data_IF_700310766509
#
_entry.id   IF_700310766509
#
_cell.length_a   1.000
_cell.length_b   1.000
_cell.length_c   1.000
_cell.angle_alpha   90.00
_cell.angle_beta   90.00
_cell.angle_gamma   90.00
#
_symmetry.space_group_name_H-M   'P 1'
#
loop_
_entity.id
_entity.type
_entity.pdbx_description
1 polymer ?
#
# COMPACT_ATOMS: atom_id res chain seq x y z
N UNK A 1 -13.70 10.58 0.65
CA UNK A 1 -12.37 10.81 0.99
C UNK A 1 -11.37 10.82 -0.18
N UNK A 2 -10.82 11.98 -0.25
CA UNK A 2 -9.91 11.93 -1.02
C UNK A 2 -8.74 10.79 -1.52
N UNK A 3 -7.84 10.50 -1.97
CA UNK A 3 -7.22 9.40 -2.04
C UNK A 3 -6.00 10.07 -1.12
N UNK A 4 -4.94 9.01 -0.71
CA UNK A 4 -3.98 9.64 -0.22
C UNK A 4 -2.71 9.49 -1.32
N UNK A 5 -1.99 10.10 -1.27
CA UNK A 5 -0.98 9.76 -2.04
C UNK A 5 0.30 9.47 -1.14
N UNK A 6 1.32 7.98 -1.87
CA UNK A 6 2.08 7.61 -1.05
C UNK A 6 3.07 7.09 -1.67
N UNK A 7 4.07 7.58 -1.31
CA UNK A 7 5.67 6.90 -1.93
C UNK A 7 5.80 5.05 -1.46
N UNK A 8 5.41 4.60 -2.30
CA UNK A 8 5.65 3.06 -1.98
C UNK A 8 7.21 2.82 -1.95
N UNK A 9 7.70 2.52 -0.78
CA UNK A 9 8.83 1.85 -0.64
C UNK A 9 9.20 0.33 0.27
N UNK A 10 7.78 -0.40 -0.01
CA UNK A 10 7.87 -1.50 0.30
C UNK A 10 7.22 -2.07 -0.34
N UNK A 11 6.96 -3.42 -0.95
CA UNK A 11 5.94 -4.10 -1.68
C UNK A 11 6.70 -5.76 -2.14
N UNK A 12 6.57 -6.18 -0.83
CA UNK A 12 6.72 -7.57 -0.68
C UNK A 12 5.71 -8.82 -0.75
N UNK A 13 6.01 -9.73 -1.25
CA UNK A 13 5.05 -11.04 -1.65
C UNK A 13 5.07 -11.97 -0.11
N UNK A 14 3.73 -11.51 0.50
CA UNK A 14 3.35 -12.86 1.68
C UNK A 14 2.03 -13.87 1.89
N UNK A 15 2.59 -14.56 2.45
CA UNK A 15 1.16 -15.51 2.75
C UNK A 15 -0.64 -15.37 1.50
N UNK A 16 0.16 -15.83 -0.07
CA UNK A 16 -0.86 -15.48 -0.98
C UNK A 16 -1.59 -13.88 -0.85
N UNK A 17 -0.81 -13.13 -0.79
CA UNK A 17 -1.17 -11.30 -0.67
C UNK A 17 0.43 -10.72 -0.78
N UNK A 18 0.32 -9.38 -0.62
CA UNK A 18 1.29 -8.45 -0.70
C UNK A 18 1.05 -7.46 0.56
N UNK A 19 2.21 -6.92 1.16
CA UNK A 19 2.39 -5.84 2.00
C UNK A 19 3.44 -4.91 1.44
N UNK A 20 2.16 -4.18 1.32
CA UNK A 20 2.86 -2.61 1.07
C UNK A 20 3.05 -1.80 2.33
N UNK A 21 3.87 -0.98 1.91
CA UNK A 21 4.51 0.32 3.01
C UNK A 21 4.89 1.57 2.16
N UNK A 22 4.71 2.83 2.57
CA UNK A 22 5.44 3.58 2.40
C UNK A 22 5.32 4.98 3.38
N UNK A 23 5.94 5.79 2.60
CA UNK A 23 5.75 7.33 3.32
C UNK A 23 4.27 7.94 2.68
N UNK A 24 3.84 9.08 3.49
CA UNK A 24 2.69 9.74 3.23
C UNK A 24 3.49 10.94 2.00
N UNK A 25 3.10 11.41 0.83
CA UNK A 25 3.48 12.07 -0.67
C UNK A 25 2.56 13.39 -0.35
N UNK A 26 3.59 14.86 -0.26
CA UNK A 26 5.26 15.01 -0.62
C UNK A 26 5.86 15.18 0.87
N UNK A 27 5.13 15.33 1.75
CA UNK A 27 6.22 15.34 3.00
C UNK A 27 6.76 14.13 3.62
N UNK A 28 6.29 13.11 3.63
CA UNK A 28 7.67 12.09 3.66
C UNK A 28 7.70 11.94 5.26
N UNK A 29 6.55 12.45 5.75
CA UNK A 29 6.38 12.18 7.70
C UNK A 29 5.74 11.54 8.35
N UNK A 30 4.99 10.56 7.48
CA UNK A 30 3.95 9.51 8.25
C UNK A 30 4.31 8.01 7.63
N UNK A 31 4.67 7.24 8.15
CA UNK A 31 4.58 5.79 7.54
C UNK A 31 2.98 5.23 7.63
N UNK A 32 2.70 4.71 6.04
CA UNK A 32 1.33 4.14 5.72
C UNK A 32 1.48 2.70 5.49
N UNK A 33 1.18 1.90 6.02
CA UNK A 33 1.11 0.57 5.85
C UNK A 33 -0.42 0.29 5.15
N UNK A 34 -1.23 0.49 3.96
CA UNK A 34 -2.05 -0.26 3.83
C UNK A 34 -2.60 -1.57 4.28
N UNK A 35 -3.81 -2.08 4.88
CA UNK A 35 -4.28 -3.00 5.12
C UNK A 35 -5.40 -3.13 4.27
N UNK A 36 -5.78 -5.15 4.31
CA UNK A 36 -7.21 -5.40 4.02
C UNK A 36 -7.58 -5.94 5.30
N UNK A 37 -8.75 -5.59 5.99
CA UNK A 37 -9.24 -5.58 7.00
C UNK A 37 -10.07 -6.91 7.11
N UNK A 38 -10.46 -7.66 6.24
CA UNK A 38 -10.47 -8.75 5.74
C UNK A 38 -9.57 -10.24 6.07
N UNK A 39 -8.74 -10.03 6.01
CA UNK A 39 -7.12 -10.31 5.56
C UNK A 39 -6.52 -10.29 6.97
N UNK A 40 -6.29 -11.88 7.87
CA UNK A 40 -5.66 -12.20 8.98
C UNK A 40 -4.76 -11.35 9.20
N UNK A 41 -3.66 -11.29 8.16
CA UNK A 41 -2.02 -9.98 8.33
C UNK A 41 -2.19 -9.12 7.59
N UNK A 42 -3.76 -8.31 7.50
CA UNK A 42 -3.60 -7.05 6.73
C UNK A 42 -3.05 -7.15 5.60
N UNK A 43 -2.83 -8.15 4.51
CA UNK A 43 -2.09 -8.50 3.52
C UNK A 43 -3.19 -7.64 2.14
N UNK A 44 -2.33 -6.93 0.97
CA UNK A 44 -3.69 -6.42 0.42
C UNK A 44 -3.49 -7.36 -0.67
N UNK A 45 -4.68 -7.80 -1.27
CA UNK A 45 -4.90 -8.70 -2.01
C UNK A 45 -3.92 -8.52 -3.78
N UNK A 46 -3.25 -9.52 -4.21
CA UNK A 46 -2.92 -9.11 -5.52
C UNK A 46 -3.31 -8.38 -6.82
N UNK A 47 -4.76 -8.27 -6.73
CA UNK A 47 -5.37 -7.36 -7.69
C UNK A 47 -4.69 -6.01 -7.49
N UNK A 48 -5.43 -5.85 -6.25
CA UNK A 48 -5.07 -4.19 -5.56
C UNK A 48 -3.74 -3.70 -5.41
N UNK A 49 -2.42 -4.53 -5.61
CA UNK A 49 -1.28 -3.89 -5.55
C UNK A 49 -0.68 -4.04 -6.73
N UNK A 50 -1.81 -3.44 -7.91
CA UNK A 50 -0.86 -3.35 -9.06
C UNK A 50 -1.69 -2.25 -9.65
N UNK A 51 -0.59 -1.49 -10.78
CA UNK A 51 -0.85 -0.47 -11.14
C UNK A 51 -0.99 -0.08 -12.88
N UNK A 52 -1.39 0.38 -13.35
CA UNK A 52 -2.05 0.38 -14.85
C UNK A 52 -1.16 1.34 -15.29
N UNK A 53 -0.07 1.16 -16.40
CA UNK A 53 1.02 1.95 -16.63
C UNK A 53 0.69 1.66 -18.65
N UNK A 54 1.81 2.60 -19.18
CA UNK A 54 1.35 2.29 -21.04
C UNK A 54 1.63 0.85 -21.55
N UNK A 55 2.45 0.33 -20.75
CA UNK A 55 2.83 -1.46 -20.93
C UNK A 55 2.15 -2.47 -20.61
N UNK A 56 0.74 -1.97 -20.03
CA UNK A 56 -0.31 -2.77 -19.33
C UNK A 56 -0.45 -2.70 -17.99
N UNK A 57 -0.75 -3.41 -16.86
CA UNK A 57 -1.06 -3.81 -15.28
C UNK A 57 0.30 -4.36 -15.13
N UNK A 58 0.75 -4.03 -14.19
CA UNK A 58 2.27 -4.08 -13.78
C UNK A 58 1.82 -4.29 -11.65
N UNK A 59 3.01 -4.76 -11.18
CA UNK A 59 3.29 -4.64 -9.44
C UNK A 59 3.16 -3.09 -9.71
N UNK A 60 2.84 -2.79 -8.11
CA UNK A 60 3.51 -1.78 -7.56
C UNK A 60 4.76 -1.79 -7.02
N UNK A 61 5.71 -0.99 -7.45
CA UNK A 61 7.29 -0.78 -6.75
C UNK A 61 7.50 0.19 -6.08
N UNK A 62 8.79 -0.38 -5.20
CA UNK A 62 9.71 1.03 -4.73
C UNK A 62 9.76 1.62 -5.41
N UNK A 63 9.59 3.01 -4.56
CA UNK A 63 9.23 4.73 -5.54
C UNK A 63 8.43 4.73 -6.54
N UNK A 64 7.75 4.36 -6.52
CA UNK A 64 6.63 4.72 -7.09
C UNK A 64 5.67 5.48 -6.07
N UNK A 65 5.18 6.70 -6.38
CA UNK A 65 3.94 7.51 -5.85
C UNK A 65 2.84 7.02 -6.13
N UNK A 66 1.97 6.52 -5.41
CA UNK A 66 0.71 5.84 -5.27
C UNK A 66 -0.79 6.16 -4.72
N UNK A 67 -1.86 6.16 -5.67
CA UNK A 67 -3.08 7.14 -4.96
C UNK A 67 -3.72 5.46 -4.01
N UNK A 68 -3.92 5.51 -3.02
CA UNK A 68 -4.67 5.07 -2.12
C UNK A 68 -5.45 5.32 -1.17
N UNK A 69 -6.87 4.61 -1.82
CA UNK A 69 -8.13 4.72 -1.06
C UNK A 69 -7.97 4.31 0.61
N UNK A 70 -7.45 4.58 1.56
CA UNK A 70 -7.88 4.76 2.46
C UNK A 70 -9.21 5.08 3.15
N UNK A 71 -9.64 4.10 4.03
CA UNK A 71 -11.06 4.25 5.49
C UNK A 71 -10.38 4.53 6.63
N UNK A 72 -9.78 4.39 7.60
CA UNK A 72 -9.83 4.61 8.59
C UNK A 72 -8.46 3.87 9.45
N UNK A 73 -8.00 4.92 10.45
CA UNK A 73 -6.59 3.96 11.00
C UNK A 73 -7.01 2.93 11.85
N UNK A 74 -6.47 1.82 11.26
CA UNK A 74 -6.44 0.21 11.90
C UNK A 74 -5.62 0.07 12.53
N UNK A 75 -4.65 0.42 13.99
CA UNK A 75 -3.31 0.55 14.24
C UNK A 75 -3.11 -0.56 14.97
N UNK A 76 -2.06 -2.02 14.71
CA UNK A 76 -2.07 -3.16 15.39
C UNK A 76 -0.47 -2.89 15.93
N UNK A 77 -0.12 -3.28 17.16
CA UNK A 77 0.91 -3.32 17.59
C UNK A 77 2.30 -4.19 16.60
N UNK A 78 3.38 -3.57 17.06
CA UNK A 78 4.67 -3.57 16.14
C UNK A 78 4.20 -3.15 14.51
N UNK A 79 3.24 -2.76 14.23
CA UNK A 79 3.08 -2.46 12.68
C UNK A 79 3.13 -0.80 12.60
N UNK A 80 3.77 -0.13 11.70
CA UNK A 80 3.74 1.19 11.37
C UNK A 80 2.02 1.62 10.51
#
# INVERSE_FOLDING_TARGET
MAPTEILCLANSKKLGGRCLAGLSWPDLQTWIRPVERAREHGEVPSNRAQVDSPEGRRWIRPLDVINVDLIEPAPTPAQP
#
